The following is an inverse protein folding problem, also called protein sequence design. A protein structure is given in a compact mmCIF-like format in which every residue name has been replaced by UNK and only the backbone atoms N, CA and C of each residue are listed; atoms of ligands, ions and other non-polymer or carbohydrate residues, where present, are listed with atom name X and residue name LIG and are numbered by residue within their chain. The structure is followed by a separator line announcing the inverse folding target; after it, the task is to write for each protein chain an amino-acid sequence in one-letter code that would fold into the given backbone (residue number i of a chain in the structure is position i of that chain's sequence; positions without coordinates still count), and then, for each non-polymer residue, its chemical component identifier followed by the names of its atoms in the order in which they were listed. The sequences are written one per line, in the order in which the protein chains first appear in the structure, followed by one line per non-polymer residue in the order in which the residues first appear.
data_IF_602551367574
#
_entry.id   IF_602551367574
#
_cell.length_a   1.000
_cell.length_b   1.000
_cell.length_c   1.000
_cell.angle_alpha   90.00
_cell.angle_beta   90.00
_cell.angle_gamma   90.00
#
_symmetry.space_group_name_H-M   'P 1'
#
loop_
_entity.id
_entity.type
_entity.pdbx_description
1 polymer ?
#
# COMPACT_ATOMS: atom_id res chain seq x y z
N UNK A 1 -2.48 -8.52 -4.28
CA UNK A 1 -1.31 -7.79 -3.49
C UNK A 1 -0.77 -9.28 -2.87
N UNK A 2 -0.24 -9.59 -3.78
CA UNK A 2 0.92 -10.98 -4.20
C UNK A 2 1.83 -11.09 -2.73
N UNK A 3 2.59 -9.56 -2.23
CA UNK A 3 3.53 -9.76 -1.15
C UNK A 3 3.45 -9.80 0.32
N UNK A 4 1.55 -10.20 0.34
CA UNK A 4 1.17 -10.04 1.81
C UNK A 4 0.83 -11.53 2.04
N UNK A 5 0.80 -12.16 3.26
CA UNK A 5 0.27 -13.57 4.29
C UNK A 5 -0.96 -13.14 4.63
N UNK A 6 -1.76 -13.85 4.84
CA UNK A 6 -3.03 -13.93 5.64
C UNK A 6 -2.54 -14.48 7.44
N UNK A 7 -2.23 -13.71 8.16
CA UNK A 7 -1.62 -14.65 9.16
C UNK A 7 -2.96 -14.24 10.12
N UNK A 8 -4.21 -13.48 9.40
CA UNK A 8 -5.38 -13.51 10.28
C UNK A 8 -6.92 -13.47 9.92
N UNK A 9 -6.80 -14.29 8.64
CA UNK A 9 -8.16 -14.52 7.72
C UNK A 9 -8.32 -16.11 7.39
N UNK A 10 -9.10 -16.50 8.08
CA UNK A 10 -9.59 -18.40 8.07
C UNK A 10 -10.88 -18.12 7.36
N UNK A 11 -10.69 -18.99 5.95
CA UNK A 11 -11.92 -19.23 5.26
C UNK A 11 -11.97 -18.75 3.70
N UNK A 12 -10.81 -19.02 3.49
CA UNK A 12 -10.40 -18.96 2.05
C UNK A 12 -9.68 -20.12 1.24
N UNK A 13 -10.35 -20.57 0.25
CA UNK A 13 -10.00 -22.06 -0.77
C UNK A 13 -8.50 -21.41 -1.54
N UNK A 14 -7.84 -22.11 -1.54
CA UNK A 14 -6.09 -21.92 -1.65
C UNK A 14 -5.99 -23.58 -2.42
N UNK A 15 -5.50 -23.77 -3.80
CA UNK A 15 -4.95 -25.14 -4.22
C UNK A 15 -3.55 -25.28 -4.04
N UNK A 16 -3.69 -26.44 -3.95
CA UNK A 16 -2.47 -26.85 -3.00
C UNK A 16 -2.08 -28.67 -3.82
N UNK A 17 -0.89 -29.24 -3.63
CA UNK A 17 -0.72 -30.71 -3.81
C UNK A 17 0.89 -30.88 -4.96
N UNK A 18 0.92 -31.74 -5.28
CA UNK A 18 0.11 -32.60 -5.53
C UNK A 18 0.16 -33.99 -4.58
N UNK A 19 -1.33 -34.76 -4.62
CA UNK A 19 -1.77 -35.40 -3.41
C UNK A 19 -1.11 -37.12 -3.97
N UNK A 20 -0.75 -38.28 -3.40
CA UNK A 20 -0.54 -39.47 -3.74
C UNK A 20 -0.94 -39.79 -5.35
N UNK A 21 -1.88 -39.34 -6.02
CA UNK A 21 -2.13 -39.44 -7.19
C UNK A 21 -1.86 -38.61 -8.52
N UNK A 22 -1.26 -37.68 -7.86
CA UNK A 22 -0.42 -36.68 -9.00
C UNK A 22 -1.38 -35.66 -8.98
N UNK A 23 -2.36 -35.63 -8.49
CA UNK A 23 -3.32 -34.22 -8.67
C UNK A 23 -3.13 -33.15 -7.47
N UNK A 24 -3.94 -32.04 -8.05
CA UNK A 24 -4.04 -30.89 -7.42
C UNK A 24 -5.45 -31.14 -6.73
N UNK A 25 -5.72 -30.43 -5.15
CA UNK A 25 -6.65 -30.25 -4.42
C UNK A 25 -6.95 -29.24 -3.78
N UNK A 26 -7.75 -28.82 -3.26
CA UNK A 26 -8.12 -27.24 -2.69
C UNK A 26 -8.42 -27.55 -1.35
N UNK A 27 -7.98 -26.84 -0.67
CA UNK A 27 -7.97 -27.24 1.09
C UNK A 27 -8.17 -25.42 1.78
N UNK A 28 -9.07 -25.53 2.53
CA UNK A 28 -8.71 -24.26 3.78
C UNK A 28 -7.51 -23.48 3.88
N UNK A 29 -7.21 -22.08 3.60
CA UNK A 29 -6.39 -21.60 3.36
C UNK A 29 -5.52 -21.51 5.23
N UNK A 30 -4.44 -21.48 5.18
CA UNK A 30 -3.51 -21.42 6.75
C UNK A 30 -2.77 -20.26 6.54
N UNK A 31 -2.68 -20.19 7.70
CA UNK A 31 -1.36 -18.57 8.44
C UNK A 31 -0.65 -18.45 7.15
N UNK A 32 0.19 -19.21 6.47
CA UNK A 32 1.60 -18.86 6.02
C UNK A 32 0.98 -18.48 4.54
N UNK A 33 -0.25 -18.63 4.08
CA UNK A 33 -0.64 -18.75 3.00
C UNK A 33 -0.65 -17.18 2.25
N UNK A 34 -0.57 -16.78 0.96
CA UNK A 34 -0.50 -15.19 0.38
C UNK A 34 -1.60 -15.21 0.54
N UNK A 35 -2.25 -13.52 0.01
CA UNK A 35 -3.18 -13.04 -0.21
C UNK A 35 -3.31 -14.26 -1.83
N UNK A 36 -5.08 -14.79 -2.03
CA UNK A 36 -5.51 -15.78 -3.03
C UNK A 36 -5.20 -14.16 -4.33
N UNK A 37 -4.73 -14.61 -5.35
CA UNK A 37 -4.77 -13.73 -6.62
C UNK A 37 -6.16 -13.71 -7.51
N UNK A 38 -6.56 -12.72 -7.76
CA UNK A 38 -7.96 -12.64 -8.62
C UNK A 38 -8.29 -13.07 -10.06
N UNK A 39 -7.04 -13.37 -10.62
CA UNK A 39 -6.95 -14.05 -11.70
C UNK A 39 -5.75 -14.71 -11.90
N UNK A 40 -5.47 -15.57 -12.56
CA UNK A 40 -4.21 -16.69 -12.57
C UNK A 40 -2.84 -16.15 -13.30
N UNK A 41 -3.50 -15.47 -14.38
CA UNK A 41 -2.22 -14.71 -15.08
C UNK A 41 -2.66 -13.57 -15.23
N UNK A 42 -1.64 -12.08 -16.30
CA UNK A 42 -2.14 -11.11 -16.82
C UNK A 42 -2.75 -10.75 -17.58
N UNK A 43 -2.77 -12.19 -18.52
CA UNK A 43 -3.71 -11.99 -19.74
C UNK A 43 -4.87 -12.05 -19.13
N UNK A 44 -5.12 -13.14 -18.75
CA UNK A 44 -6.64 -13.19 -18.16
C UNK A 44 -7.10 -11.65 -17.18
N UNK A 45 -6.39 -11.55 -16.70
CA UNK A 45 -6.44 -9.83 -16.33
C UNK A 45 -6.96 -8.74 -16.94
N UNK A 46 -6.30 -9.26 -18.08
CA UNK A 46 -6.64 -8.11 -19.51
C UNK A 46 -7.67 -8.41 -20.13
N UNK A 47 -7.70 -9.50 -20.28
CA UNK A 47 -9.24 -9.61 -20.83
C UNK A 47 -10.55 -9.30 -20.57
N UNK A 48 -10.57 -9.72 -19.13
CA UNK A 48 -11.58 -9.68 -18.30
C UNK A 48 -11.90 -8.04 -17.67
N UNK A 49 -10.65 -6.86 -17.96
CA UNK A 49 -10.51 -5.47 -17.77
C UNK A 49 -10.15 -5.09 -18.68
N UNK A 50 -11.45 -5.22 -20.03
CA UNK A 50 -11.38 -4.29 -21.65
C UNK A 50 -9.74 -3.94 -21.81
N UNK A 51 -8.89 -4.87 -22.01
CA UNK A 51 -6.96 -5.04 -22.25
C UNK A 51 -6.15 -4.17 -21.24
N UNK A 52 -6.91 -3.86 -20.04
CA UNK A 52 -6.28 -2.46 -19.01
C UNK A 52 -5.74 -3.88 -17.86
N UNK A 53 -4.56 -3.88 -17.59
CA UNK A 53 -3.90 -4.77 -16.09
C UNK A 53 -4.31 -4.02 -15.13
N UNK A 54 -4.92 -4.53 -13.93
CA UNK A 54 -4.61 -4.40 -12.75
C UNK A 54 -3.35 -4.40 -11.70
N UNK A 55 -2.74 -3.24 -11.36
CA UNK A 55 -1.76 -3.29 -10.78
C UNK A 55 -1.17 -4.03 -9.29
N UNK A 56 -0.65 -4.55 -9.10
CA UNK A 56 -0.68 -5.46 -7.67
C UNK A 56 -0.28 -4.43 -6.85
N UNK A 57 -1.46 -4.35 -5.42
CA UNK A 57 -1.48 -3.08 -4.73
C UNK A 57 -0.58 -3.25 -3.60
N UNK A 58 0.39 -4.79 -3.75
CA UNK A 58 1.55 -4.63 -2.24
C UNK A 58 1.94 -3.46 -2.58
N UNK A 59 2.49 -2.89 -3.21
CA UNK A 59 3.73 -1.81 -3.08
C UNK A 59 2.99 -0.44 -3.76
N UNK A 60 1.77 -0.17 -4.11
CA UNK A 60 1.30 0.62 -5.11
C UNK A 60 1.73 2.18 -4.51
N UNK A 61 1.86 2.31 -2.97
CA UNK A 61 1.77 3.76 -2.46
C UNK A 61 3.11 4.13 -2.90
N UNK A 62 4.28 3.17 -2.59
CA UNK A 62 5.65 3.29 -2.91
C UNK A 62 5.87 3.45 -4.36
N UNK A 63 4.96 2.80 -4.97
CA UNK A 63 5.31 2.30 -6.29
C UNK A 63 4.51 3.76 -7.30
N UNK A 64 4.13 5.24 -7.10
CA UNK A 64 3.52 6.26 -7.07
C UNK A 64 4.17 6.99 -6.31
N UNK A 65 4.20 8.61 -7.49
CA UNK A 65 4.71 9.31 -6.82
C UNK A 65 3.39 9.80 -6.14
N UNK A 66 3.49 10.62 -5.13
CA UNK A 66 2.40 11.12 -3.88
C UNK A 66 1.84 10.10 -2.66
N UNK A 67 2.27 8.72 -3.30
CA UNK A 67 1.61 7.69 -2.07
C UNK A 67 0.49 7.81 -1.64
N UNK A 68 0.47 7.66 -0.61
CA UNK A 68 -1.03 7.59 0.13
C UNK A 68 -1.86 8.52 -0.52
N UNK A 69 -1.40 9.64 -0.66
CA UNK A 69 -2.05 11.11 -1.14
C UNK A 69 -2.63 10.76 -2.41
N UNK A 70 -1.80 10.57 -3.35
CA UNK A 70 -2.09 9.77 -4.88
C UNK A 70 -3.35 9.14 -4.64
N UNK A 71 -3.25 7.91 -3.98
CA UNK A 71 -4.11 6.57 -3.78
C UNK A 71 -5.83 7.21 -3.31
N UNK A 72 -5.33 8.45 -2.61
CA UNK A 72 -6.52 9.07 -1.68
C UNK A 72 -7.48 10.04 -2.49
N UNK A 73 -6.83 11.19 -3.27
CA UNK A 73 -6.90 11.92 -4.23
C UNK A 73 -7.88 11.14 -5.43
N UNK A 74 -7.11 10.00 -6.08
CA UNK A 74 -7.84 8.85 -7.58
C UNK A 74 -8.89 8.56 -7.06
N UNK A 75 -8.71 8.36 -5.33
CA UNK A 75 -9.79 6.83 -5.41
C UNK A 75 -11.06 8.06 -4.91
N UNK A 76 -11.20 9.30 -4.49
CA UNK A 76 -12.11 10.40 -4.39
C UNK A 76 -12.29 11.50 -5.16
N UNK A 77 -11.32 11.21 -6.53
CA UNK A 77 -11.27 12.65 -7.31
C UNK A 77 -11.90 11.85 -8.03
N UNK A 78 -12.93 11.15 -8.72
CA UNK A 78 -13.99 10.77 -9.92
C UNK A 78 -14.84 11.81 -9.90
N UNK A 79 -15.02 12.17 -11.03
CA UNK A 79 -15.97 13.27 -11.58
C UNK A 79 -16.50 13.42 -13.19
N UNK A 80 -17.57 14.19 -13.63
CA UNK A 80 -17.63 14.57 -14.43
C UNK A 80 -16.04 14.89 -15.75
N UNK A 81 -16.33 13.96 -16.96
CA UNK A 81 -15.13 15.29 -17.47
C UNK A 81 -15.59 16.47 -18.26
N UNK A 82 -14.48 17.34 -17.91
CA UNK A 82 -14.98 18.82 -18.20
C UNK A 82 -15.37 19.02 -19.49
N UNK A 83 -15.88 20.77 -19.78
CA UNK A 83 -16.27 20.44 -21.36
C UNK A 83 -15.30 20.32 -22.42
N UNK A 84 -15.88 20.17 -23.32
CA UNK A 84 -14.55 19.55 -24.55
C UNK A 84 -13.53 18.30 -24.44
N UNK A 85 -13.69 17.54 -23.29
CA UNK A 85 -13.46 16.25 -23.06
C UNK A 85 -13.71 15.10 -23.30
N UNK A 86 -13.48 14.22 -24.22
CA UNK A 86 -14.79 13.06 -24.74
C UNK A 86 -13.84 11.75 -23.98
N UNK A 87 -14.58 10.99 -23.30
CA UNK A 87 -13.66 9.64 -23.20
C UNK A 87 -13.74 8.35 -23.69
N UNK A 88 -13.02 7.43 -23.80
CA UNK A 88 -13.67 6.58 -24.66
C UNK A 88 -14.65 5.59 -23.94
N UNK A 89 -15.10 4.64 -24.60
CA UNK A 89 -15.86 3.41 -23.90
C UNK A 89 -15.14 2.49 -23.29
N UNK A 90 -15.77 1.95 -21.88
CA UNK A 90 -14.50 1.63 -20.90
C UNK A 90 -13.37 2.59 -19.98
N UNK A 91 -13.51 3.51 -20.29
CA UNK A 91 -12.51 4.54 -19.75
C UNK A 91 -13.55 5.62 -19.13
N UNK A 92 -12.54 6.29 -17.60
CA UNK A 92 -13.47 6.97 -16.75
C UNK A 92 -12.46 8.15 -16.88
N UNK A 93 -13.11 9.58 -16.60
CA UNK A 93 -12.66 10.61 -16.28
C UNK A 93 -12.17 10.10 -14.82
N UNK A 94 -11.13 10.77 -14.62
CA UNK A 94 -10.03 11.24 -12.94
C UNK A 94 -9.02 12.14 -13.30
N UNK A 95 -9.23 13.37 -13.15
CA UNK A 95 -8.38 14.61 -13.06
C UNK A 95 -6.95 14.23 -12.25
N UNK A 96 -6.67 13.12 -11.19
CA UNK A 96 -5.78 13.10 -10.60
C UNK A 96 -4.94 12.04 -10.95
N UNK A 97 -5.39 11.18 -12.53
CA UNK A 97 -4.83 10.36 -13.22
C UNK A 97 -3.82 10.56 -14.31
N UNK A 98 -2.88 10.68 -14.95
CA UNK A 98 -1.59 10.71 -15.49
C UNK A 98 -2.67 10.69 -16.82
N UNK A 99 -3.13 11.84 -18.07
CA UNK A 99 -4.09 11.55 -19.06
C UNK A 99 -5.17 11.78 -18.86
N UNK A 100 -5.68 11.54 -17.68
CA UNK A 100 -6.94 11.42 -16.95
C UNK A 100 -8.49 10.97 -17.77
N UNK A 101 -8.15 9.98 -18.08
CA UNK A 101 -8.59 8.84 -18.73
C UNK A 101 -8.34 7.41 -17.90
N UNK A 102 -8.56 6.93 -16.88
CA UNK A 102 -8.82 5.82 -16.54
C UNK A 102 -9.51 4.63 -16.53
N UNK A 103 -8.85 3.09 -16.84
CA UNK A 103 -9.52 1.95 -16.98
C UNK A 103 -10.00 1.18 -16.08
N UNK A 104 -10.14 2.28 -14.71
CA UNK A 104 -11.17 1.93 -13.70
C UNK A 104 -12.44 2.16 -13.23
N UNK A 105 -13.37 1.61 -13.29
CA UNK A 105 -14.92 2.33 -12.75
C UNK A 105 -14.58 2.77 -10.98
N UNK A 106 -15.21 3.32 -10.94
CA UNK A 106 -15.47 4.32 -9.61
C UNK A 106 -15.44 3.16 -8.36
N UNK A 107 -14.30 2.81 -7.70
CA UNK A 107 -14.59 1.84 -7.05
C UNK A 107 -14.78 1.47 -5.45
N UNK A 108 -15.46 2.81 -5.60
CA UNK A 108 -15.70 3.05 -3.73
C UNK A 108 -17.21 3.80 -3.70
N UNK A 109 -17.91 3.80 -2.98
CA UNK A 109 -19.13 4.89 -2.90
C UNK A 109 -19.91 4.73 -1.66
N UNK A 110 -20.45 5.69 -1.11
CA UNK A 110 -21.12 5.87 0.14
C UNK A 110 -21.39 4.35 0.72
N UNK A 111 -21.52 3.73 1.90
CA UNK A 111 -21.91 2.44 2.14
C UNK A 111 -21.45 1.45 1.31
N UNK A 112 -20.60 1.64 0.76
CA UNK A 112 -20.30 0.08 -0.03
C UNK A 112 -19.79 -1.05 1.12
N UNK A 113 -19.73 -0.97 2.36
CA UNK A 113 -19.53 -1.67 3.13
C UNK A 113 -20.17 -1.42 4.50
N UNK A 114 -19.93 -2.69 5.23
CA UNK A 114 -20.57 -1.98 6.87
C UNK A 114 -19.27 -2.45 7.72
N UNK A 115 -18.61 -1.37 8.56
CA UNK A 115 -17.68 -1.37 9.51
C UNK A 115 -17.80 -2.69 10.49
N UNK A 116 -17.26 -3.61 11.04
CA UNK A 116 -17.35 -4.01 12.09
C UNK A 116 -17.21 -3.59 13.73
N UNK A 117 -16.62 -2.12 13.53
CA UNK A 117 -16.74 -1.38 14.78
C UNK A 117 -18.21 -0.23 14.30
N UNK A 118 -18.88 -0.23 13.64
CA UNK A 118 -19.80 0.56 13.32
C UNK A 118 -19.22 2.35 12.98
N UNK A 119 -18.72 2.35 12.42
CA UNK A 119 -17.90 3.38 11.66
C UNK A 119 -19.09 3.73 10.20
N UNK A 120 -19.28 5.07 10.35
CA UNK A 120 -19.80 4.88 9.13
C UNK A 120 -19.18 4.69 7.84
N UNK A 121 -19.54 4.31 6.93
CA UNK A 121 -18.77 4.18 5.68
C UNK A 121 -18.90 4.76 4.56
N UNK A 122 -18.29 6.56 4.96
CA UNK A 122 -18.57 6.97 3.88
C UNK A 122 -17.99 7.15 2.83
N UNK A 123 -17.73 7.59 1.45
CA UNK A 123 -17.00 7.33 0.33
C UNK A 123 -15.30 7.85 1.26
N UNK A 124 -15.01 8.62 1.31
CA UNK A 124 -13.80 9.48 2.33
C UNK A 124 -13.29 8.73 3.46
N UNK A 125 -14.09 7.91 4.40
CA UNK A 125 -13.87 7.14 5.15
C UNK A 125 -13.06 6.06 4.82
N UNK A 126 -14.12 5.08 3.82
CA UNK A 126 -13.33 3.85 3.24
C UNK A 126 -12.01 4.19 2.33
N UNK A 127 -11.73 5.35 1.36
CA UNK A 127 -10.64 5.92 0.81
C UNK A 127 -9.46 6.03 2.26
N UNK A 128 -9.94 6.84 3.13
CA UNK A 128 -8.69 6.77 3.99
C UNK A 128 -8.39 5.82 4.63
N UNK A 129 -8.83 4.30 4.98
CA UNK A 129 -8.94 3.30 5.60
C UNK A 129 -8.00 2.33 4.79
N UNK A 130 -8.95 2.37 3.50
CA UNK A 130 -8.03 2.01 2.43
C UNK A 130 -6.56 2.33 2.09
N UNK A 131 -6.25 3.85 2.09
CA UNK A 131 -4.68 4.35 2.16
C UNK A 131 -4.01 3.85 3.16
N UNK A 132 -4.47 3.68 4.91
CA UNK A 132 -3.62 3.07 5.40
C UNK A 132 -3.13 2.28 5.40
N UNK A 133 -4.05 1.52 5.28
CA UNK A 133 -3.75 0.05 5.22
C UNK A 133 -2.95 -0.38 4.04
N UNK A 134 -2.49 0.26 2.92
CA UNK A 134 -1.92 0.47 1.80
C UNK A 134 -0.33 0.68 1.96
N UNK A 135 -0.36 1.52 2.74
CA UNK A 135 0.76 2.06 3.22
C UNK A 135 1.28 0.93 4.21
N UNK A 136 0.80 0.51 5.43
CA UNK A 136 1.35 -0.63 6.33
C UNK A 136 1.88 -1.62 5.12
N UNK A 137 0.79 -2.02 4.05
CA UNK A 137 0.97 -3.00 3.25
C UNK A 137 2.55 -2.67 2.53
N UNK A 138 2.64 -1.45 1.86
CA UNK A 138 4.21 -1.21 0.91
C UNK A 138 5.62 -1.15 2.32
N UNK A 139 5.12 -0.68 3.30
CA UNK A 139 6.25 -0.37 4.25
C UNK A 139 5.96 -0.80 5.93
N UNK A 140 5.49 -2.41 6.15
CA UNK A 140 5.29 -2.70 7.42
C UNK A 140 6.38 -2.87 8.33
N UNK A 141 7.37 -1.90 8.14
CA UNK A 141 8.42 -1.59 9.36
C UNK A 141 8.14 0.01 9.51
N UNK A 142 7.18 0.54 9.05
CA UNK A 142 7.00 2.01 9.10
C UNK A 142 7.36 2.33 10.49
N UNK A 143 6.48 1.73 11.57
CA UNK A 143 6.46 1.90 13.19
C UNK A 143 8.08 1.49 13.44
N UNK A 144 8.30 0.42 13.51
CA UNK A 144 9.73 0.10 13.85
C UNK A 144 10.72 0.85 13.29
N UNK A 145 10.54 1.15 12.64
CA UNK A 145 11.76 2.26 11.40
C UNK A 145 11.61 3.55 12.39
N UNK A 146 10.61 4.44 12.36
CA UNK A 146 10.21 5.66 13.15
C UNK A 146 10.68 5.78 14.86
N UNK A 147 10.39 4.52 15.40
CA UNK A 147 11.26 4.23 16.48
C UNK A 147 12.40 4.06 16.52
N UNK A 148 13.13 3.57 15.89
CA UNK A 148 14.85 3.15 16.14
C UNK A 148 15.07 4.73 15.52
N UNK A 149 14.87 5.18 14.62
CA UNK A 149 14.97 6.47 14.56
C UNK A 149 15.64 7.51 15.14
N UNK A 150 13.87 7.81 16.57
CA UNK A 150 14.22 8.81 17.32
C UNK A 150 15.41 8.58 18.14
N UNK A 151 15.83 6.84 18.40
CA UNK A 151 16.79 6.37 19.65
C UNK A 151 18.28 6.90 18.50
N UNK A 152 17.93 6.74 17.42
CA UNK A 152 19.32 6.93 16.67
C UNK A 152 19.62 8.57 16.98
N UNK A 153 18.40 9.51 16.38
CA UNK A 153 19.01 10.76 16.98
C UNK A 153 19.26 11.43 18.07
N UNK A 154 18.83 10.47 19.26
CA UNK A 154 19.03 10.92 20.40
C UNK A 154 20.64 10.59 20.86
N UNK A 155 20.96 9.47 20.59
CA UNK A 155 22.29 9.27 20.27
C UNK A 155 23.53 9.98 19.83
N UNK A 156 23.14 10.01 18.53
CA UNK A 156 23.84 10.98 17.78
C UNK A 156 23.82 11.93 18.35
N UNK A 157 22.97 13.04 18.83
CA UNK A 157 22.91 14.46 19.55
C UNK A 157 23.59 14.05 21.05
N UNK A 158 23.91 13.11 21.62
CA UNK A 158 24.67 12.72 22.72
C UNK A 158 26.13 13.27 22.07
N UNK A 159 26.71 12.14 21.40
CA UNK A 159 28.11 11.76 20.86
C UNK A 159 28.22 13.17 20.59
N UNK A 160 27.87 13.68 19.37
CA UNK A 160 27.99 15.30 18.54
C UNK A 160 28.19 16.63 20.21
N UNK A 161 27.33 16.52 20.86
CA UNK A 161 27.21 17.19 22.18
C UNK A 161 28.42 16.79 22.96
N UNK A 162 29.55 16.00 23.44
CA UNK A 162 30.30 15.34 23.38
C UNK A 162 31.58 15.29 22.91
N UNK A 163 31.51 15.84 21.78
CA UNK A 163 32.38 15.52 20.54
C UNK A 163 33.74 16.60 20.97
N UNK A 164 33.49 17.76 21.07
CA UNK A 164 34.15 18.84 21.53
C UNK A 164 35.15 18.71 22.80
N UNK A 165 34.55 18.13 23.70
CA UNK A 165 35.29 17.82 25.16
C UNK A 165 35.82 16.87 24.83
N UNK A 166 35.63 15.95 24.37
CA UNK A 166 36.62 14.15 24.16
C UNK A 166 37.64 14.32 23.20
N UNK A 167 37.42 15.33 22.48
CA UNK A 167 38.36 15.54 21.15
C UNK A 167 39.47 16.75 21.64
N UNK A 168 39.35 17.56 22.79
CA UNK A 168 40.14 18.90 23.58
C UNK A 168 41.55 18.02 23.39
N UNK A 169 42.26 18.54 23.24
CA UNK A 169 43.96 18.80 23.81
C UNK A 169 44.26 19.84 24.62
N UNK A 170 44.95 20.08 25.51
CA UNK A 170 45.59 20.77 26.83
C UNK A 170 47.04 19.96 26.76
N UNK A 171 47.71 21.38 26.74
CA UNK A 171 49.35 21.48 26.68
C UNK A 171 49.49 22.61 28.05
N UNK A 172 49.43 22.13 29.56
CA UNK A 172 50.03 23.10 30.19
C UNK A 172 51.48 23.90 30.07
N UNK A 173 51.55 25.32 30.16
CA UNK A 173 52.73 25.43 29.68
C UNK A 173 52.87 26.77 31.34
N UNK A 174 53.82 26.69 31.94
CA UNK A 174 54.18 26.82 33.56
C UNK A 174 54.72 28.21 32.95
N UNK A 175 54.70 29.36 33.40
CA UNK A 175 55.41 30.46 33.80
C UNK A 175 56.99 30.74 34.04
N UNK A 176 58.01 30.88 33.60
CA UNK A 176 59.84 30.78 34.18
C UNK A 176 59.43 31.73 35.60
#
# INVERSE_FOLDING_TARGET
MEYLAFRNLVGVEVVDGPDESGEMFTRPGKLSDYFPKPYPNPEAARVANNGALPPDLSYIVNARHGGEDYVFSLLTGYCEPPAGVTVREGLYYNPYFPGQAIGMAPPIYNEVLEYEDGTPATMSQVAKDVCTFLRWAAEPEHDQRKRMGLKVQYIYKQIHRWSVMKSRKMAYRPPK
#
